data_IF_849277145923
#
_entry.id   IF_849277145923
#
_cell.length_a   1.000
_cell.length_b   1.000
_cell.length_c   1.000
_cell.angle_alpha   90.00
_cell.angle_beta   90.00
_cell.angle_gamma   90.00
#
_symmetry.space_group_name_H-M   'P 1'
#
loop_
_entity.id
_entity.type
_entity.pdbx_description
1 polymer ?
#
# COMPACT_ATOMS: atom_id res chain seq x y z
N UNK A 1 -9.78 -21.04 9.32
CA UNK A 1 -8.65 -20.12 9.68
C UNK A 1 -9.61 -19.05 10.41
N UNK A 2 -9.80 -19.38 12.02
CA UNK A 2 -10.35 -18.06 12.75
C UNK A 2 -9.01 -17.00 12.38
N UNK A 3 -9.42 -15.58 11.87
CA UNK A 3 -8.89 -14.67 11.94
C UNK A 3 -9.01 -13.91 13.24
N UNK A 4 -8.32 -13.76 14.29
CA UNK A 4 -8.32 -13.40 15.07
C UNK A 4 -8.77 -11.77 15.64
N UNK A 5 -10.58 -11.64 16.30
CA UNK A 5 -11.17 -10.27 15.43
C UNK A 5 -10.24 -9.35 16.42
N UNK A 6 -9.22 -9.09 16.60
CA UNK A 6 -9.05 -7.79 16.96
C UNK A 6 -8.66 -6.92 16.05
N UNK A 7 -8.89 -5.39 16.18
CA UNK A 7 -8.58 -4.74 15.38
C UNK A 7 -7.00 -4.24 14.89
N UNK A 8 -7.26 -4.47 13.53
CA UNK A 8 -5.04 -4.23 13.24
C UNK A 8 -5.10 -3.09 12.96
N UNK A 9 -4.15 -2.38 13.37
CA UNK A 9 -3.21 -1.24 13.14
C UNK A 9 -3.00 -0.49 11.66
N UNK A 10 -2.26 -1.84 11.31
CA UNK A 10 -1.72 -1.79 10.20
C UNK A 10 -2.29 -2.65 9.08
N UNK A 11 -2.75 -1.92 7.62
CA UNK A 11 -2.05 -3.18 6.41
C UNK A 11 -1.07 -2.61 5.46
N UNK A 12 -0.57 -4.27 5.11
CA UNK A 12 0.65 -4.63 4.59
C UNK A 12 -0.26 -5.21 3.34
N UNK A 13 -0.77 -4.56 1.74
CA UNK A 13 -0.88 -4.52 0.38
C UNK A 13 -0.06 -5.11 -0.54
N UNK A 14 -0.70 -6.02 -0.78
CA UNK A 14 -0.02 -6.97 -2.09
C UNK A 14 -1.09 -6.87 -2.96
N UNK A 15 -2.49 -5.98 -2.72
CA UNK A 15 -3.01 -6.41 -4.12
C UNK A 15 -2.89 -5.65 -5.38
N UNK A 16 -3.18 -5.90 -6.65
CA UNK A 16 -2.85 -4.73 -7.72
C UNK A 16 -4.03 -3.55 -7.33
N UNK A 17 -5.14 -3.71 -6.64
CA UNK A 17 -5.98 -2.49 -6.82
C UNK A 17 -6.31 -2.59 -5.69
N UNK A 18 -7.28 -1.01 -4.89
CA UNK A 18 -7.56 -0.43 -3.99
C UNK A 18 -8.65 -1.54 -3.26
N UNK A 19 -8.05 -1.83 -2.04
CA UNK A 19 -9.24 -2.32 -1.49
C UNK A 19 -10.13 -1.72 -0.12
N UNK A 20 -11.11 -1.74 -0.56
CA UNK A 20 -12.06 -0.67 -0.13
C UNK A 20 -11.87 -1.03 1.72
N UNK A 21 -12.26 -2.03 2.35
CA UNK A 21 -11.24 -2.09 3.87
C UNK A 21 -9.90 -1.76 3.93
N UNK A 22 -9.16 -1.10 3.28
CA UNK A 22 -8.09 -0.12 3.53
C UNK A 22 -8.46 0.73 4.56
N UNK A 23 -9.39 1.55 4.32
CA UNK A 23 -10.12 2.54 5.14
C UNK A 23 -9.91 2.28 6.82
N UNK A 24 -10.40 0.92 7.17
CA UNK A 24 -10.66 0.17 8.30
C UNK A 24 -9.10 0.10 9.18
N UNK A 25 -8.19 0.53 8.54
CA UNK A 25 -6.85 0.67 9.03
C UNK A 25 -6.11 2.05 9.37
N UNK A 26 -5.39 2.32 10.76
CA UNK A 26 -4.25 3.32 10.95
C UNK A 26 -3.80 3.81 9.85
N UNK A 27 -2.83 2.90 8.97
CA UNK A 27 -1.79 2.48 8.46
C UNK A 27 -2.03 1.37 7.40
N UNK A 28 -1.35 2.19 6.41
CA UNK A 28 -0.81 1.37 5.18
C UNK A 28 0.25 1.48 4.38
N UNK A 29 1.00 0.38 4.29
CA UNK A 29 1.99 0.19 3.27
C UNK A 29 1.43 -0.30 2.13
N UNK A 30 1.70 0.07 0.70
CA UNK A 30 1.61 -0.43 -0.37
C UNK A 30 2.93 0.21 -1.24
N UNK A 31 3.13 -0.75 -2.05
CA UNK A 31 3.95 -0.81 -3.03
C UNK A 31 4.31 -0.16 -4.55
N UNK A 32 5.04 0.69 -5.07
CA UNK A 32 5.41 0.60 -6.39
C UNK A 32 5.90 -0.16 -7.29
N UNK A 33 5.94 -1.53 -7.79
CA UNK A 33 6.84 -2.49 -8.30
C UNK A 33 7.84 -1.62 -9.41
N UNK A 34 9.04 -2.38 -9.50
CA UNK A 34 10.14 -2.13 -10.37
C UNK A 34 9.39 -1.94 -11.51
N UNK A 35 8.61 -2.96 -12.10
CA UNK A 35 8.22 -3.06 -13.64
C UNK A 35 7.40 -1.58 -14.12
N UNK A 36 8.00 -1.14 -15.03
CA UNK A 36 7.09 0.00 -16.01
C UNK A 36 5.54 -0.27 -15.92
N UNK A 37 5.40 -1.43 -16.48
CA UNK A 37 3.85 -2.09 -16.54
C UNK A 37 3.24 -1.83 -15.41
N UNK A 38 3.70 -1.64 -14.06
CA UNK A 38 2.66 -1.86 -13.07
C UNK A 38 2.90 -0.67 -12.18
N UNK A 39 3.48 0.05 -12.99
CA UNK A 39 3.54 1.99 -12.29
C UNK A 39 1.97 2.60 -12.23
N UNK A 40 1.18 2.28 -13.42
CA UNK A 40 0.27 2.88 -13.91
C UNK A 40 -1.26 2.40 -12.90
N UNK A 41 -1.14 1.20 -12.39
CA UNK A 41 -1.77 0.45 -11.21
C UNK A 41 -1.09 0.89 -9.99
N UNK A 42 0.17 1.48 -9.56
CA UNK A 42 0.35 1.89 -8.74
C UNK A 42 -0.02 3.92 -8.34
N UNK A 43 -0.65 3.99 -9.25
CA UNK A 43 -0.34 5.68 -9.59
C UNK A 43 -2.25 5.67 -9.43
N UNK A 44 -2.73 4.86 -9.79
CA UNK A 44 -4.44 4.52 -9.30
C UNK A 44 -4.68 4.03 -8.06
N UNK A 45 -4.26 3.30 -7.19
CA UNK A 45 -3.76 2.78 -5.97
C UNK A 45 -3.52 4.26 -5.16
N UNK A 46 -2.88 4.86 -5.62
CA UNK A 46 -2.05 6.08 -4.76
C UNK A 46 -3.11 7.28 -4.76
N UNK A 47 -3.64 7.52 -6.26
CA UNK A 47 -4.78 8.24 -6.17
C UNK A 47 -6.10 8.09 -5.21
N UNK A 48 -6.27 6.78 -5.17
CA UNK A 48 -7.79 6.36 -4.49
C UNK A 48 -7.11 6.15 -2.83
N UNK A 49 -5.91 5.92 -2.46
CA UNK A 49 -6.12 6.65 -1.02
C UNK A 49 -6.19 7.65 -1.05
N UNK A 50 -5.69 8.83 -1.56
CA UNK A 50 -5.56 10.12 -1.31
C UNK A 50 -7.24 10.79 -1.53
N UNK A 51 -7.96 10.19 -2.43
CA UNK A 51 -9.25 10.05 -2.04
C UNK A 51 -10.26 10.08 -1.03
N UNK A 52 -9.64 8.48 -0.21
CA UNK A 52 -10.04 8.52 1.11
C UNK A 52 -9.39 8.95 1.93
N UNK A 53 -8.85 9.91 2.04
CA UNK A 53 -7.74 10.80 3.19
C UNK A 53 -6.42 10.64 3.65
N UNK A 54 -6.26 9.15 3.06
CA UNK A 54 -4.73 8.98 3.47
C UNK A 54 -3.76 10.25 3.78
N UNK A 55 -2.86 10.43 4.84
CA UNK A 55 -1.60 10.53 3.98
C UNK A 55 -0.68 10.29 3.79
N UNK A 56 -0.21 10.49 2.46
CA UNK A 56 0.75 10.16 1.74
C UNK A 56 2.40 10.53 1.50
N UNK A 57 3.19 9.41 1.77
CA UNK A 57 4.69 9.26 1.80
C UNK A 57 5.16 8.47 1.45
N UNK A 58 6.09 8.82 0.46
CA UNK A 58 6.87 7.76 -0.46
C UNK A 58 8.61 7.84 0.35
N UNK A 59 8.73 6.34 0.48
CA UNK A 59 9.84 6.37 0.93
C UNK A 59 10.90 5.96 -0.41
N UNK A 60 12.61 5.98 -0.41
CA UNK A 60 13.02 5.85 -1.34
C UNK A 60 13.42 4.04 -0.89
N UNK A 61 13.51 3.41 -1.94
CA UNK A 61 13.81 2.36 -2.37
C UNK A 61 14.96 1.73 -1.71
N UNK A 62 15.37 0.81 -1.05
CA UNK A 62 16.41 0.86 -0.30
C UNK A 62 17.79 0.44 -1.71
N UNK A 63 18.78 0.98 -1.16
CA UNK A 63 20.34 0.68 -2.15
C UNK A 63 20.21 -0.37 -1.99
N UNK A 64 20.59 -1.29 -2.77
CA UNK A 64 21.65 -2.65 -3.09
C UNK A 64 22.81 -2.35 -2.56
N UNK A 65 23.03 -2.71 -1.64
CA UNK A 65 24.66 -2.93 -0.94
C UNK A 65 25.55 -3.49 -1.69
N UNK A 66 26.35 -3.08 -2.64
CA UNK A 66 27.45 -3.59 -3.34
C UNK A 66 28.13 -3.68 -2.48
N UNK A 67 28.46 -5.20 -2.51
CA UNK A 67 29.66 -5.93 -1.50
C UNK A 67 30.68 -6.55 -1.74
#
# INVERSE_FOLDING_TARGET
>A
QRRGSSPRDLLISLLPHFADFATAFHEVIDFVPYEDTLKQLARDRYKAYRSVGFQLNTAAPPQPQTT
#
